data_IF_174306710816
#
_entry.id   IF_174306710816
#
_cell.length_a   1.000
_cell.length_b   1.000
_cell.length_c   1.000
_cell.angle_alpha   90.00
_cell.angle_beta   90.00
_cell.angle_gamma   90.00
#
_symmetry.space_group_name_H-M   'P 1'
#
loop_
_entity.id
_entity.type
_entity.pdbx_description
1 polymer ?
#
# COMPACT_ATOMS: atom_id res chain seq x y z
N UNK A 1 -19.36 -12.35 15.32
CA UNK A 1 -18.65 -12.35 14.24
C UNK A 1 -17.81 -10.58 14.31
N UNK A 2 -16.54 -10.40 14.75
CA UNK A 2 -16.31 -8.98 15.02
C UNK A 2 -15.70 -8.36 13.97
N UNK A 3 -15.16 -9.50 13.28
CA UNK A 3 -14.22 -8.34 11.72
C UNK A 3 -14.65 -8.22 11.05
N UNK A 4 -16.06 -8.47 10.48
CA UNK A 4 -17.06 -7.77 9.22
C UNK A 4 -17.35 -6.42 9.71
N UNK A 5 -17.50 -6.07 10.67
CA UNK A 5 -17.77 -4.82 11.56
C UNK A 5 -16.98 -3.90 11.81
N UNK A 6 -15.61 -4.35 12.11
CA UNK A 6 -14.25 -3.93 12.38
C UNK A 6 -14.19 -3.48 10.85
N UNK A 7 -13.73 -4.08 10.01
CA UNK A 7 -13.49 -3.95 8.27
C UNK A 7 -14.92 -2.65 8.21
N UNK A 8 -15.92 -2.98 8.53
CA UNK A 8 -16.92 -1.73 7.98
C UNK A 8 -16.18 -0.34 8.68
N UNK A 9 -16.05 -0.71 10.17
CA UNK A 9 -16.24 0.71 11.10
C UNK A 9 -14.19 1.35 10.66
N UNK A 10 -13.46 0.76 9.88
CA UNK A 10 -12.01 0.92 9.58
C UNK A 10 -12.10 1.56 7.75
N UNK A 11 -13.24 0.92 7.21
CA UNK A 11 -13.43 1.42 5.73
C UNK A 11 -12.66 0.34 4.88
N UNK A 12 -12.27 -0.77 5.16
CA UNK A 12 -11.88 -1.58 4.87
C UNK A 12 -12.99 -2.93 3.80
N UNK A 13 -12.27 -3.34 2.89
CA UNK A 13 -12.50 -4.42 2.24
C UNK A 13 -11.69 -5.35 1.62
N UNK A 14 -11.90 -6.20 2.53
CA UNK A 14 -10.54 -7.32 2.87
C UNK A 14 -11.28 -8.33 2.96
N UNK A 15 -9.89 -9.71 2.30
CA UNK A 15 -10.08 -11.17 2.62
C UNK A 15 -10.79 -11.60 3.65
N UNK A 16 -11.47 -12.66 4.02
CA UNK A 16 -12.14 -13.38 5.43
C UNK A 16 -11.25 -13.11 6.13
N UNK A 17 -11.05 -13.13 7.48
CA UNK A 17 -10.14 -13.16 8.80
C UNK A 17 -8.81 -14.13 8.12
N UNK A 18 -9.55 -15.29 8.02
CA UNK A 18 -8.58 -16.83 8.26
C UNK A 18 -8.16 -16.67 7.03
N UNK A 19 -8.24 -16.11 6.15
CA UNK A 19 -7.10 -15.59 4.67
C UNK A 19 -6.13 -14.61 4.34
N UNK A 20 -6.66 -13.97 5.61
CA UNK A 20 -6.44 -12.35 5.15
C UNK A 20 -4.58 -12.85 5.31
N UNK A 21 -3.76 -13.44 5.86
CA UNK A 21 -2.89 -13.58 6.14
C UNK A 21 -2.02 -14.19 4.57
N UNK A 22 -2.62 -14.97 3.72
CA UNK A 22 -1.96 -15.46 2.89
C UNK A 22 -2.46 -14.80 1.47
N UNK A 23 -3.37 -13.54 2.04
CA UNK A 23 -4.32 -13.04 0.64
C UNK A 23 -3.42 -11.35 0.51
N UNK A 24 -2.91 -11.21 2.23
CA UNK A 24 -2.71 -9.64 2.22
C UNK A 24 -3.45 -8.32 2.11
N UNK A 25 -3.46 -7.50 2.52
CA UNK A 25 -4.13 -6.41 3.04
C UNK A 25 -4.40 -5.71 1.37
N UNK A 26 -5.90 -5.65 0.75
CA UNK A 26 -5.60 -5.08 -0.47
C UNK A 26 -5.43 -3.72 -0.20
N UNK A 27 -4.38 -3.21 -1.37
CA UNK A 27 -3.42 -1.89 -1.07
C UNK A 27 -4.85 -0.67 -1.49
N UNK A 28 -6.05 -1.23 -2.37
CA UNK A 28 -7.09 -0.11 -2.70
C UNK A 28 -7.92 0.45 -1.30
N UNK A 29 -8.07 -0.53 -0.55
CA UNK A 29 -8.73 -0.24 1.00
C UNK A 29 -7.90 0.21 1.96
N UNK A 30 -6.64 -0.39 2.33
CA UNK A 30 -5.69 -0.30 3.61
C UNK A 30 -4.44 0.94 2.72
N UNK A 31 -3.81 0.77 1.75
CA UNK A 31 -3.13 1.93 1.57
C UNK A 31 -3.88 3.20 1.23
N UNK A 32 -4.76 2.87 0.33
CA UNK A 32 -5.71 4.41 -0.19
C UNK A 32 -6.56 5.00 1.24
N UNK A 33 -6.69 4.07 2.08
CA UNK A 33 -7.86 4.47 3.33
C UNK A 33 -6.76 5.36 4.44
N UNK A 34 -5.38 4.57 4.82
CA UNK A 34 -4.61 5.31 5.69
C UNK A 34 -3.81 6.88 5.03
N UNK A 35 -3.83 6.45 3.87
CA UNK A 35 -3.39 7.86 3.05
C UNK A 35 -4.04 8.79 3.74
N UNK A 36 -5.68 8.53 2.93
CA UNK A 36 -6.45 9.49 2.88
C UNK A 36 -6.85 9.84 4.57
N UNK A 37 -6.86 9.25 5.31
CA UNK A 37 -6.74 9.52 7.15
C UNK A 37 -5.40 10.34 7.05
N UNK A 38 -4.46 9.99 6.97
CA UNK A 38 -3.10 10.92 6.67
C UNK A 38 -3.31 12.45 6.52
N UNK A 39 -3.82 12.24 5.02
CA UNK A 39 -4.12 13.87 4.23
C UNK A 39 -4.86 14.49 5.24
N UNK A 40 -6.54 14.22 5.52
CA UNK A 40 -7.27 14.45 6.04
C UNK A 40 -6.29 15.31 7.26
N UNK A 41 -6.06 14.44 8.70
CA UNK A 41 -5.13 14.53 9.88
C UNK A 41 -4.40 15.67 9.67
N UNK A 42 -3.71 16.06 8.59
CA UNK A 42 -2.52 17.37 8.33
C UNK A 42 -3.04 18.27 7.54
N UNK A 43 -4.60 18.32 7.22
CA UNK A 43 -5.29 19.99 7.19
C UNK A 43 -4.76 20.49 5.83
N UNK A 44 -3.41 19.78 4.93
CA UNK A 44 -2.70 20.38 4.30
C UNK A 44 -1.55 21.48 4.74
N UNK A 45 -1.07 21.11 5.73
CA UNK A 45 -0.28 21.84 6.58
C UNK A 45 0.97 21.37 6.27
N UNK A 46 1.17 19.84 5.88
CA UNK A 46 2.88 18.82 5.42
C UNK A 46 1.93 18.14 4.38
N UNK A 47 3.12 17.94 3.24
CA UNK A 47 2.37 17.01 2.39
C UNK A 47 2.78 15.59 3.03
N UNK A 48 2.00 14.51 2.72
CA UNK A 48 1.74 12.73 2.94
C UNK A 48 2.54 12.71 1.92
N UNK A 49 3.70 11.81 2.68
CA UNK A 49 3.98 10.86 1.79
C UNK A 49 3.94 9.26 2.57
N UNK A 50 3.53 8.49 1.76
CA UNK A 50 3.13 6.98 2.54
C UNK A 50 4.16 6.02 2.39
N UNK A 51 4.70 5.38 3.32
CA UNK A 51 5.06 4.32 3.63
C UNK A 51 5.10 3.30 2.79
N UNK A 52 5.72 2.61 1.73
CA UNK A 52 5.48 1.47 0.97
C UNK A 52 6.25 0.56 1.03
N UNK A 53 6.31 -0.99 1.90
CA UNK A 53 6.73 -1.75 2.14
C UNK A 53 7.24 -3.17 1.31
N UNK A 54 7.96 -3.06 0.10
CA UNK A 54 8.64 -3.62 -0.98
C UNK A 54 9.54 -4.63 -0.40
N UNK A 55 9.23 -5.72 -0.16
CA UNK A 55 9.73 -7.44 0.30
C UNK A 55 10.33 -7.35 1.53
N UNK A 56 9.00 -6.83 2.32
CA UNK A 56 9.52 -6.83 3.89
C UNK A 56 9.63 -8.50 4.02
N UNK A 57 10.50 -8.56 5.42
CA UNK A 57 10.77 -9.63 5.55
C UNK A 57 9.22 -10.55 5.83
N UNK A 58 9.02 -11.67 5.27
CA UNK A 58 7.99 -12.48 5.83
C UNK A 58 8.24 -13.48 7.16
N UNK A 59 7.55 -13.70 8.26
CA UNK A 59 7.44 -14.33 9.39
C UNK A 59 7.02 -15.84 9.39
N UNK A 60 5.70 -16.13 8.09
CA UNK A 60 5.00 -17.10 8.25
C UNK A 60 5.20 -17.11 6.85
N UNK A 61 5.60 -19.10 6.34
CA UNK A 61 5.30 -19.55 4.58
C UNK A 61 4.10 -18.73 3.99
N UNK A 62 2.94 -19.13 4.36
CA UNK A 62 1.54 -18.65 4.10
C UNK A 62 1.43 -17.30 3.28
N UNK A 63 2.28 -16.70 4.73
CA UNK A 63 2.30 -14.88 4.15
C UNK A 63 2.24 -14.35 3.02
N UNK A 64 1.39 -13.44 3.00
CA UNK A 64 1.43 -13.02 1.52
C UNK A 64 2.96 -12.61 0.53
N UNK A 65 2.98 -12.76 -0.40
CA UNK A 65 4.21 -12.49 -1.06
C UNK A 65 4.20 -11.07 -1.38
N UNK A 66 4.97 -10.25 -1.61
CA UNK A 66 5.14 -9.09 -2.12
C UNK A 66 5.46 -9.31 -3.76
N UNK A 67 4.62 -8.62 -4.73
CA UNK A 67 4.54 -8.42 -6.26
C UNK A 67 4.38 -7.37 -6.96
N UNK A 68 5.04 -6.87 -8.21
CA UNK A 68 4.88 -5.76 -8.80
C UNK A 68 3.33 -5.40 -8.95
N UNK A 69 2.59 -5.80 -8.84
CA UNK A 69 1.01 -5.60 -8.88
C UNK A 69 0.68 -4.78 -7.47
N UNK A 70 0.84 -5.13 -6.47
CA UNK A 70 1.21 -4.67 -5.07
C UNK A 70 1.61 -3.30 -5.19
N UNK A 71 2.82 -3.49 -5.80
CA UNK A 71 3.84 -2.13 -5.37
C UNK A 71 3.04 -1.16 -6.40
N UNK A 72 2.69 -1.38 -7.56
CA UNK A 72 1.84 -0.84 -8.63
C UNK A 72 0.43 0.15 -7.65
N UNK A 73 -0.53 -0.95 -7.57
CA UNK A 73 -1.54 -0.52 -6.83
C UNK A 73 -1.69 0.41 -5.50
N UNK A 74 -0.37 -0.19 -4.76
CA UNK A 74 0.25 0.73 -3.64
C UNK A 74 0.46 2.46 -3.95
N UNK A 75 1.33 2.72 -4.96
CA UNK A 75 1.59 3.70 -5.54
C UNK A 75 0.65 4.34 -5.98
N UNK A 76 -0.58 4.04 -6.99
CA UNK A 76 -1.81 4.72 -7.06
C UNK A 76 -2.24 4.98 -6.22
N UNK A 77 -3.07 4.39 -5.55
CA UNK A 77 -3.46 4.43 -4.24
C UNK A 77 -2.90 5.41 -3.19
N UNK A 78 -1.83 5.56 -3.19
CA UNK A 78 -1.42 6.84 -2.05
C UNK A 78 -1.45 7.85 -3.41
N UNK A 79 -1.32 8.25 -4.74
CA UNK A 79 -1.89 9.27 -5.13
C UNK A 79 -3.26 10.22 -5.52
N UNK A 80 -4.05 8.73 -5.76
CA UNK A 80 -5.82 9.05 -5.50
C UNK A 80 -5.77 9.35 -4.05
N UNK A 81 -5.42 8.95 -3.17
CA UNK A 81 -5.44 9.80 -2.45
C UNK A 81 -5.61 10.96 -1.50
N UNK A 82 -4.74 11.56 -2.37
CA UNK A 82 -4.24 12.74 -2.29
C UNK A 82 -2.54 12.94 -1.57
N UNK A 83 -1.71 11.24 -1.49
CA UNK A 83 -0.42 11.51 -0.83
C UNK A 83 0.13 12.78 -2.07
N UNK A 84 1.22 12.67 -2.11
CA UNK A 84 1.95 13.51 -2.85
C UNK A 84 3.13 13.05 -3.25
N UNK A 85 3.60 11.54 -2.21
CA UNK A 85 4.45 10.58 -2.79
C UNK A 85 4.52 9.54 -2.28
N UNK A 86 5.71 8.67 -2.58
CA UNK A 86 6.09 7.67 -1.85
C UNK A 86 7.60 7.29 -1.32
N UNK A 87 7.46 6.64 -0.52
CA UNK A 87 8.74 6.54 0.11
C UNK A 87 9.23 4.55 0.71
N UNK A 88 9.80 4.13 -0.53
CA UNK A 88 10.07 2.88 -0.56
C UNK A 88 10.80 2.23 0.78
N UNK A 89 10.19 1.26 1.56
CA UNK A 89 10.72 1.08 2.95
C UNK A 89 10.69 -1.11 2.29
N UNK A 90 11.82 -1.59 3.47
CA UNK A 90 12.82 -0.90 4.45
C UNK A 90 13.91 -0.35 3.58
N UNK A 91 14.73 -0.98 2.89
CA UNK A 91 15.95 -0.60 2.47
C UNK A 91 15.76 -1.00 0.81
N UNK A 92 16.41 -0.26 -0.43
CA UNK A 92 16.79 -0.10 -1.55
C UNK A 92 17.56 -2.45 -1.78
N UNK A 93 18.28 -2.26 -0.68
CA UNK A 93 19.17 -3.53 -1.58
C UNK A 93 18.03 -5.02 -0.75
N UNK A 94 17.41 -4.75 0.19
CA UNK A 94 16.06 -5.89 0.70
C UNK A 94 14.95 -6.01 -0.44
N UNK A 95 14.66 -5.33 -1.32
CA UNK A 95 13.86 -5.14 -2.48
C UNK A 95 14.72 -5.88 -3.93
N UNK A 96 13.57 -6.64 -4.94
CA UNK A 96 13.40 -7.30 -5.75
C UNK A 96 13.30 -6.31 -6.89
N UNK A 97 13.92 -5.65 -7.73
CA UNK A 97 14.15 -4.72 -8.93
C UNK A 97 12.22 -5.22 -9.86
N UNK A 98 12.56 -6.71 -9.66
CA UNK A 98 11.04 -6.96 -10.28
C UNK A 98 10.04 -6.98 -9.97
N UNK A 99 9.93 -6.28 -8.42
CA UNK A 99 8.95 -5.80 -7.53
C UNK A 99 8.60 -4.10 -7.68
N UNK A 100 9.70 -3.50 -7.85
CA UNK A 100 10.11 -1.96 -8.40
C UNK A 100 9.21 -1.91 -9.83
N UNK A 101 9.49 -2.77 -10.28
CA UNK A 101 8.83 -2.25 -11.81
C UNK A 101 7.42 -2.02 -11.91
N UNK A 102 6.28 -2.46 -10.67
CA UNK A 102 5.12 -2.04 -10.44
C UNK A 102 5.50 -0.38 -10.10
N UNK A 103 6.30 -0.19 -9.20
CA UNK A 103 6.43 1.39 -9.55
C UNK A 103 6.64 2.20 -10.20
N UNK A 104 7.68 1.61 -10.80
CA UNK A 104 8.00 2.93 -12.32
C UNK A 104 7.07 2.69 -12.81
N UNK A 105 6.12 1.19 -13.09
CA UNK A 105 5.03 1.76 -13.98
C UNK A 105 4.17 2.80 -13.51
N UNK A 106 3.36 2.68 -11.98
CA UNK A 106 2.81 3.41 -11.58
C UNK A 106 3.02 4.85 -11.63
N UNK A 107 4.93 5.26 -11.48
CA UNK A 107 4.68 7.06 -11.95
C UNK A 107 4.77 7.20 -13.35
N UNK A 108 4.82 6.18 -13.57
CA UNK A 108 4.94 6.75 -15.89
C UNK A 108 3.66 6.92 -16.09
N UNK A 109 2.64 6.11 -15.35
CA UNK A 109 1.20 6.40 -15.63
C UNK A 109 0.66 7.90 -14.40
N UNK A 110 1.24 8.21 -13.96
CA UNK A 110 0.87 9.14 -13.30
C UNK A 110 1.43 10.50 -13.74
N UNK A 111 2.59 9.94 -14.90
CA UNK A 111 3.31 11.55 -15.16
C UNK A 111 4.45 11.72 -14.64
N UNK A 112 5.14 11.27 -13.46
CA UNK A 112 6.06 11.96 -12.55
C UNK A 112 7.02 11.80 -13.01
N UNK A 113 7.72 10.54 -13.83
CA UNK A 113 9.24 10.26 -13.85
C UNK A 113 8.90 10.53 -15.72
N UNK A 114 9.31 11.74 -16.27
CA UNK A 114 10.37 11.95 -17.03
C UNK A 114 11.84 12.28 -17.49
#
# INVERSE_FOLDING_TARGET
EMTPLMYKLLGLNEAPWDDLIAAGMDPDTYVYGQCADAVRGVAGKVPVYMGIGVDAPRTLPEQAKCTPDIVYRSVLATYRAGGQGVIFAPNYASMHLSNLDGAARALHELGINE
#
